data_IF_638520929299
#
_entry.id   IF_638520929299
#
_cell.length_a   1.000
_cell.length_b   1.000
_cell.length_c   1.000
_cell.angle_alpha   90.00
_cell.angle_beta   90.00
_cell.angle_gamma   90.00
#
_symmetry.space_group_name_H-M   'P 1'
#
loop_
_entity.id
_entity.type
_entity.pdbx_description
1 polymer ?
#
# COMPACT_ATOMS: atom_id res chain seq x y z
N UNK A 1 -32.30 5.58 -21.07
CA UNK A 1 -31.29 4.15 -20.54
C UNK A 1 -31.86 3.53 -19.70
N UNK A 2 -31.77 2.00 -20.55
CA UNK A 2 -32.00 1.04 -19.35
C UNK A 2 -30.92 0.60 -18.68
N UNK A 3 -31.14 0.79 -17.31
CA UNK A 3 -30.56 0.44 -15.97
C UNK A 3 -30.31 -0.58 -15.10
N UNK A 4 -30.78 -1.55 -15.71
CA UNK A 4 -30.79 -3.00 -15.36
C UNK A 4 -29.98 -4.37 -16.12
N UNK A 5 -28.81 -4.43 -16.35
CA UNK A 5 -27.76 -5.55 -16.62
C UNK A 5 -27.28 -5.68 -15.50
N UNK A 6 -27.90 -7.11 -15.05
CA UNK A 6 -26.93 -8.07 -14.30
C UNK A 6 -25.59 -7.74 -14.62
N UNK A 7 -24.91 -7.73 -13.16
CA UNK A 7 -23.35 -7.47 -13.71
C UNK A 7 -22.71 -9.25 -13.11
N UNK A 8 -21.88 -9.55 -14.69
CA UNK A 8 -21.11 -10.57 -15.02
C UNK A 8 -19.83 -10.84 -14.27
N UNK A 9 -19.92 -11.45 -13.01
CA UNK A 9 -18.90 -11.98 -12.52
C UNK A 9 -18.03 -13.10 -12.79
N UNK A 10 -16.94 -12.89 -13.17
CA UNK A 10 -15.66 -13.72 -13.66
C UNK A 10 -15.13 -14.78 -12.87
N UNK A 11 -15.24 -14.32 -11.11
CA UNK A 11 -14.36 -14.53 -10.21
C UNK A 11 -15.30 -15.37 -9.28
N UNK A 12 -15.01 -16.70 -8.48
CA UNK A 12 -15.94 -16.78 -7.60
C UNK A 12 -14.83 -17.18 -6.02
N UNK A 13 -15.84 -16.82 -4.99
CA UNK A 13 -15.36 -17.17 -3.76
C UNK A 13 -14.86 -18.38 -3.10
N UNK A 14 -14.28 -18.70 -2.32
CA UNK A 14 -13.64 -20.15 -1.99
C UNK A 14 -15.08 -21.29 -1.85
N UNK A 15 -16.35 -20.23 -1.08
CA UNK A 15 -17.28 -21.63 -1.73
C UNK A 15 -18.30 -21.46 -2.68
N UNK A 16 -17.76 -21.11 -4.08
CA UNK A 16 -18.11 -20.99 -5.28
C UNK A 16 -19.40 -19.80 -5.63
N UNK A 17 -19.53 -19.02 -4.89
CA UNK A 17 -20.52 -18.06 -5.09
C UNK A 17 -19.89 -16.76 -6.23
N UNK A 18 -20.34 -15.96 -6.84
CA UNK A 18 -19.94 -15.03 -7.67
C UNK A 18 -19.12 -13.83 -6.68
N UNK A 19 -18.57 -13.62 -7.13
CA UNK A 19 -17.28 -12.42 -6.19
C UNK A 19 -16.92 -10.99 -7.07
N UNK A 20 -17.28 -10.02 -6.46
CA UNK A 20 -16.72 -8.62 -7.27
C UNK A 20 -15.85 -8.75 -7.54
N UNK A 21 -14.95 -8.44 -8.69
CA UNK A 21 -13.76 -8.29 -8.88
C UNK A 21 -12.92 -6.81 -8.56
N UNK A 22 -11.77 -6.89 -7.35
CA UNK A 22 -11.80 -6.19 -6.39
C UNK A 22 -10.33 -5.15 -7.77
N UNK A 23 -10.19 -4.28 -7.94
CA UNK A 23 -9.17 -3.52 -8.01
C UNK A 23 -7.85 -3.27 -7.23
N UNK A 24 -6.42 -3.68 -7.65
CA UNK A 24 -5.23 -3.73 -6.84
C UNK A 24 -5.06 -2.49 -6.11
N UNK A 25 -5.88 -1.53 -6.43
CA UNK A 25 -6.06 -0.13 -4.99
C UNK A 25 -7.05 -0.87 -3.92
N UNK A 26 -8.44 -1.16 -4.53
CA UNK A 26 -9.15 -1.55 -4.07
C UNK A 26 -8.55 -2.74 -2.84
N UNK A 27 -7.85 -4.05 -2.99
CA UNK A 27 -7.45 -4.98 -2.21
C UNK A 27 -6.48 -4.25 -1.46
N UNK A 28 -5.38 -3.31 -1.74
CA UNK A 28 -4.22 -2.53 -1.22
C UNK A 28 -5.07 -2.03 0.13
N UNK A 29 -6.41 -0.80 -0.40
CA UNK A 29 -6.66 -0.02 0.99
C UNK A 29 -7.59 -1.07 1.97
N UNK A 30 -7.99 -2.45 1.80
CA UNK A 30 -8.69 -3.70 2.59
C UNK A 30 -7.58 -3.99 3.42
N UNK A 31 -6.31 -4.64 2.60
CA UNK A 31 -5.97 -4.96 3.64
C UNK A 31 -4.79 -4.06 4.36
N UNK A 32 -4.64 -3.16 4.12
CA UNK A 32 -3.94 -1.57 5.09
C UNK A 32 -5.13 -1.62 6.16
N UNK A 33 -6.29 -1.88 5.82
CA UNK A 33 -7.39 -1.32 6.67
C UNK A 33 -7.93 -2.38 7.98
N UNK A 34 -7.63 -4.05 7.25
CA UNK A 34 -8.18 -4.88 8.04
C UNK A 34 -6.65 -4.81 9.22
N UNK A 35 -5.43 -4.01 9.14
CA UNK A 35 -4.62 -3.91 10.33
C UNK A 35 -5.39 -2.85 11.19
N UNK A 36 -5.95 -2.42 11.30
CA UNK A 36 -6.82 -1.48 12.63
C UNK A 36 -7.81 -2.17 13.51
N UNK A 37 -8.06 -3.27 12.87
CA UNK A 37 -9.12 -4.43 13.63
C UNK A 37 -8.20 -5.67 14.53
N UNK A 38 -6.97 -5.41 14.32
CA UNK A 38 -6.13 -6.24 15.30
C UNK A 38 -6.19 -7.57 14.50
N UNK A 39 -6.83 -8.14 14.13
CA UNK A 39 -6.58 -9.49 13.23
C UNK A 39 -5.28 -10.11 12.51
N UNK A 40 -5.37 -10.90 13.41
CA UNK A 40 -3.85 -11.61 13.87
C UNK A 40 -3.68 -11.75 12.09
N UNK A 41 -2.58 -12.11 11.75
CA UNK A 41 -1.68 -11.87 10.39
C UNK A 41 -1.73 -13.25 9.58
N UNK A 42 -2.94 -14.30 10.07
CA UNK A 42 -3.24 -15.42 9.39
C UNK A 42 -4.55 -15.69 8.76
N UNK A 43 -4.07 -14.98 7.56
CA UNK A 43 -5.61 -15.83 6.39
C UNK A 43 -6.06 -14.62 5.67
N UNK A 44 -5.83 -13.96 4.71
CA UNK A 44 -6.09 -13.43 3.55
C UNK A 44 -5.56 -14.63 2.57
N UNK A 45 -5.91 -15.42 2.32
CA UNK A 45 -5.80 -16.71 0.90
C UNK A 45 -4.09 -17.18 1.15
N UNK A 46 -3.99 -17.42 2.53
CA UNK A 46 -2.11 -17.95 3.46
C UNK A 46 -0.99 -17.14 2.88
N UNK A 47 -0.92 -15.93 2.63
CA UNK A 47 0.01 -14.87 2.53
C UNK A 47 0.02 -13.98 3.43
N UNK A 48 1.28 -13.94 4.21
CA UNK A 48 0.85 -12.71 5.42
C UNK A 48 0.98 -11.30 5.02
N UNK A 49 0.27 -10.91 5.78
CA UNK A 49 -0.53 -9.34 5.21
C UNK A 49 0.54 -8.56 4.75
N UNK A 50 1.60 -8.55 5.28
CA UNK A 50 3.27 -7.63 5.12
C UNK A 50 3.46 -8.46 3.55
N UNK A 51 3.23 -9.66 3.25
CA UNK A 51 4.02 -10.15 1.51
C UNK A 51 2.79 -9.23 0.92
N UNK A 52 1.59 -9.70 1.02
CA UNK A 52 0.17 -9.04 0.13
C UNK A 52 0.66 -7.50 0.30
N UNK A 53 0.24 -6.35 1.05
CA UNK A 53 0.53 -5.43 1.10
C UNK A 53 2.02 -5.41 0.19
N UNK A 54 3.48 -5.95 0.50
CA UNK A 54 4.44 -5.39 -0.52
C UNK A 54 3.82 -5.69 -2.27
N UNK A 55 3.31 -6.62 -1.95
CA UNK A 55 2.88 -7.60 -4.01
C UNK A 55 2.22 -6.16 -4.14
N UNK A 56 1.19 -5.71 -3.34
CA UNK A 56 0.17 -4.90 -4.19
C UNK A 56 0.55 -3.28 -4.31
N UNK A 57 1.34 -3.00 -3.55
CA UNK A 57 2.19 -1.97 -3.87
C UNK A 57 3.00 -2.05 -5.11
N UNK A 58 3.39 -3.19 -5.28
CA UNK A 58 3.40 -3.44 -7.07
C UNK A 58 2.83 -3.46 -7.73
N UNK A 59 1.30 -3.17 -7.87
CA UNK A 59 0.46 -3.05 -8.99
C UNK A 59 -0.32 -1.64 -8.71
N UNK A 60 -0.42 -1.17 -7.47
CA UNK A 60 -0.79 0.29 -6.94
C UNK A 60 -0.01 1.39 -7.97
N UNK A 61 -0.31 2.46 -8.81
CA UNK A 61 0.43 3.75 -8.83
C UNK A 61 0.89 4.25 -7.52
N UNK A 62 2.41 5.11 -7.34
CA UNK A 62 3.00 5.54 -6.23
C UNK A 62 2.46 6.73 -5.73
N UNK A 63 1.66 7.46 -6.49
CA UNK A 63 0.84 8.44 -5.43
C UNK A 63 -0.37 7.87 -4.99
N UNK A 64 -1.16 7.00 -5.34
CA UNK A 64 -2.12 6.19 -4.77
C UNK A 64 -1.29 5.84 -2.93
N UNK A 65 -0.01 4.92 -3.35
CA UNK A 65 0.59 4.71 -2.20
C UNK A 65 1.14 5.19 -1.39
N UNK A 66 1.77 6.40 -1.75
CA UNK A 66 2.03 7.67 -1.04
C UNK A 66 0.32 8.38 -0.27
N UNK A 67 -0.58 8.41 -0.79
CA UNK A 67 -1.67 8.68 0.27
C UNK A 67 -1.98 7.90 0.88
N UNK A 68 -2.20 6.96 0.44
CA UNK A 68 -2.35 5.77 1.66
C UNK A 68 -1.49 5.61 3.16
N UNK A 69 -0.63 5.67 2.80
CA UNK A 69 0.84 5.80 4.04
C UNK A 69 0.34 6.74 4.52
N UNK A 70 0.02 8.17 4.54
CA UNK A 70 -0.40 8.83 5.03
C UNK A 70 -1.30 9.23 5.86
N UNK A 71 -2.65 8.34 5.39
CA UNK A 71 -3.82 8.05 5.96
C UNK A 71 -3.94 7.05 6.62
N UNK A 72 -3.04 5.62 6.59
CA UNK A 72 -2.90 4.96 7.81
C UNK A 72 -2.03 5.21 8.41
N UNK A 73 -0.60 6.62 8.76
CA UNK A 73 0.08 7.01 9.90
C UNK A 73 -0.69 8.32 10.37
N UNK A 74 -2.27 9.16 10.01
CA UNK A 74 -3.10 9.41 10.62
C UNK A 74 -4.00 8.89 11.29
N UNK A 75 -4.01 7.32 11.10
CA UNK A 75 -5.14 6.37 11.40
C UNK A 75 -4.81 5.80 12.66
N UNK A 76 -3.40 5.88 13.17
CA UNK A 76 -2.75 5.61 14.07
C UNK A 76 -1.98 3.91 14.00
N UNK A 77 -1.55 2.87 12.59
CA UNK A 77 -1.17 2.15 12.38
C UNK A 77 0.25 2.57 12.47
N UNK A 78 1.27 1.46 13.06
CA UNK A 78 2.47 1.98 13.49
C UNK A 78 3.48 1.57 12.55
N UNK A 79 3.49 0.08 12.00
CA UNK A 79 4.25 -0.61 11.01
C UNK A 79 3.53 -0.49 9.61
N UNK A 80 2.12 -0.28 9.34
CA UNK A 80 1.79 -0.25 7.90
C UNK A 80 2.18 0.43 7.43
N UNK A 81 2.35 2.11 7.52
CA UNK A 81 2.37 3.10 6.69
C UNK A 81 4.72 2.88 6.41
N UNK A 82 5.29 2.30 7.06
CA UNK A 82 6.46 1.76 7.30
C UNK A 82 6.70 0.69 5.96
N UNK A 83 5.65 -0.58 5.93
CA UNK A 83 5.46 -1.02 4.93
C UNK A 83 5.05 -0.91 3.43
N UNK A 84 4.47 0.14 3.57
CA UNK A 84 3.89 1.28 2.54
C UNK A 84 4.76 2.07 1.93
N UNK A 85 5.63 2.73 2.44
CA UNK A 85 7.12 3.06 2.55
C UNK A 85 7.74 2.58 1.73
N UNK A 86 8.54 1.46 1.91
CA UNK A 86 9.15 0.04 1.99
C UNK A 86 8.69 0.21 -0.12
N UNK A 87 7.46 -0.39 -0.39
CA UNK A 87 6.85 -0.46 -1.37
C UNK A 87 6.93 0.88 -1.94
N UNK A 88 6.83 2.14 -1.84
CA UNK A 88 7.05 3.25 -2.73
C UNK A 88 8.68 3.65 -2.57
N UNK A 89 9.22 3.36 -1.59
CA UNK A 89 10.88 4.03 -2.62
C UNK A 89 11.29 2.85 -3.48
N UNK A 90 10.54 1.16 -3.66
CA UNK A 90 11.37 0.52 -4.08
C UNK A 90 10.70 1.11 -6.34
N UNK A 91 9.94 1.74 -5.96
CA UNK A 91 9.13 2.51 -7.63
C UNK A 91 8.77 3.82 -7.71
N UNK A 92 8.63 4.84 -6.05
CA UNK A 92 8.97 6.06 -6.40
C UNK A 92 9.44 6.93 -7.12
N UNK A 93 9.73 8.08 -7.36
CA UNK A 93 10.09 9.28 -7.76
C UNK A 93 11.14 9.66 -6.19
N UNK A 94 11.97 10.50 -6.61
CA UNK A 94 12.20 10.49 -5.05
C UNK A 94 11.85 11.35 -4.55
N UNK A 95 11.38 12.60 -4.81
CA UNK A 95 10.58 13.95 -4.73
C UNK A 95 9.39 13.23 -3.89
N UNK A 96 8.43 12.73 -4.45
CA UNK A 96 7.62 11.71 -4.23
C UNK A 96 7.47 11.09 -2.31
N UNK A 97 8.89 10.15 -2.95
CA UNK A 97 9.42 9.48 -1.56
C UNK A 97 9.58 10.41 -0.37
N UNK A 98 10.33 11.80 -0.74
CA UNK A 98 10.60 12.31 0.53
C UNK A 98 9.69 12.81 0.91
N UNK A 99 8.73 13.24 -0.13
CA UNK A 99 8.02 14.03 1.14
C UNK A 99 6.85 12.82 1.74
N UNK A 100 6.77 11.82 1.03
CA UNK A 100 5.67 10.70 1.98
C UNK A 100 6.80 10.31 3.24
N UNK A 101 7.83 10.74 3.26
CA UNK A 101 8.87 10.09 4.27
C UNK A 101 8.82 11.08 5.17
N UNK A 102 8.27 12.50 5.13
CA UNK A 102 8.35 13.71 5.44
C UNK A 102 6.87 13.64 6.68
N UNK A 103 5.86 13.00 5.97
CA UNK A 103 4.81 13.04 6.21
C UNK A 103 4.23 11.20 7.66
N UNK A 104 4.60 10.69 7.40
CA UNK A 104 4.59 9.35 7.70
C UNK A 104 5.64 9.07 8.83
N UNK A 105 6.58 9.94 8.75
CA UNK A 105 7.28 9.36 9.93
C UNK A 105 7.39 11.14 10.85
N UNK A 106 6.67 10.49 11.94
CA UNK A 106 6.73 11.39 12.65
C UNK A 106 7.12 11.08 14.37
N UNK A 107 8.19 10.13 14.18
CA UNK A 107 8.75 9.74 15.63
C UNK A 107 10.50 9.35 15.14
N UNK A 108 11.28 9.69 15.88
CA UNK A 108 12.82 9.38 15.54
C UNK A 108 12.85 7.62 15.40
N UNK A 109 12.47 7.12 16.69
CA UNK A 109 12.66 5.18 16.37
C UNK A 109 11.57 4.72 14.99
N UNK A 110 11.08 5.29 14.42
CA UNK A 110 10.54 4.87 12.76
C UNK A 110 11.47 4.82 11.44
N UNK A 111 12.63 5.91 12.06
CA UNK A 111 13.33 5.94 10.86
C UNK A 111 14.24 4.09 11.02
N UNK A 112 14.79 3.99 12.13
CA UNK A 112 15.35 3.07 12.60
C UNK A 112 14.34 1.77 12.16
N UNK A 113 13.25 1.70 12.44
CA UNK A 113 12.26 0.42 11.79
C UNK A 113 11.85 0.48 10.61
N UNK A 114 11.81 1.90 9.67
CA UNK A 114 12.13 1.89 8.16
C UNK A 114 13.18 1.34 7.96
N UNK A 115 14.33 1.22 8.24
CA UNK A 115 15.41 0.58 7.13
C UNK A 115 15.17 -0.84 8.46
N UNK A 116 14.98 -1.28 8.92
CA UNK A 116 14.94 -2.58 10.01
C UNK A 116 13.79 -3.28 8.48
N UNK A 117 12.81 -2.90 8.35
CA UNK A 117 11.82 -3.48 6.97
C UNK A 117 12.32 -3.17 5.73
N UNK A 118 13.04 -2.67 5.57
CA UNK A 118 13.52 -2.49 4.10
C UNK A 118 14.80 -3.29 3.93
N UNK A 119 15.59 -3.62 4.96
CA UNK A 119 16.59 -4.62 5.25
C UNK A 119 15.88 -5.73 5.63
N UNK A 120 15.25 -5.77 5.68
CA UNK A 120 14.76 -7.05 6.19
C UNK A 120 15.34 -8.51 5.39
N UNK A 121 15.30 -8.50 3.95
CA UNK A 121 15.38 -9.05 3.09
C UNK A 121 17.05 -9.32 2.38
N UNK A 122 17.51 -8.13 3.07
CA UNK A 122 19.06 -8.19 2.52
C UNK A 122 19.52 -6.51 2.80
N UNK A 123 20.51 -5.73 2.34
CA UNK A 123 21.02 -4.74 2.17
C UNK A 123 20.86 -4.74 0.64
N UNK A 124 19.61 -3.71 -0.09
CA UNK A 124 19.44 -3.12 -1.49
C UNK A 124 19.18 -1.83 -1.29
N UNK A 125 20.84 -1.16 -1.12
CA UNK A 125 20.78 0.60 -1.76
C UNK A 125 20.10 1.01 -3.00
N UNK A 126 19.18 1.84 -3.23
CA UNK A 126 18.49 2.44 -3.97
C UNK A 126 18.76 3.91 -4.39
N UNK A 127 19.02 4.02 -5.64
CA UNK A 127 19.74 5.17 -6.08
C UNK A 127 18.36 6.24 -6.74
N UNK A 128 17.21 7.19 -5.96
CA UNK A 128 16.18 7.42 -6.89
C UNK A 128 16.06 8.85 -7.38
N UNK A 129 16.14 8.61 -8.56
CA UNK A 129 15.92 10.33 -9.27
C UNK A 129 15.04 11.20 -8.56
N UNK A 130 15.45 12.39 -8.42
CA UNK A 130 15.27 13.78 -7.85
C UNK A 130 14.18 14.22 -8.90
N UNK A 131 13.33 13.76 -9.35
CA UNK A 131 12.49 13.82 -10.23
C UNK A 131 11.50 15.22 -9.41
N UNK A 132 10.94 16.32 -10.64
CA UNK A 132 9.54 16.82 -9.70
C UNK A 132 8.70 16.11 -9.18
N UNK A 133 8.01 16.10 -8.15
CA UNK A 133 6.79 16.02 -7.71
C UNK A 133 5.84 16.70 -8.04
N UNK A 134 4.48 16.97 -8.36
CA UNK A 134 3.42 18.10 -8.28
C UNK A 134 2.73 17.70 -8.16
N UNK A 135 2.10 17.98 -6.14
CA UNK A 135 0.93 17.28 -5.92
C UNK A 135 -0.24 17.60 -6.42
N UNK A 136 -0.26 18.35 -7.51
CA UNK A 136 -1.59 18.98 -7.92
C UNK A 136 -1.95 18.30 -9.40
N UNK A 137 -1.16 17.67 -10.19
CA UNK A 137 -1.51 17.40 -11.30
C UNK A 137 -2.22 15.90 -11.47
N UNK A 138 -2.17 14.93 -10.73
CA UNK A 138 -2.62 13.59 -10.38
C UNK A 138 -3.99 13.59 -10.23
N UNK A 139 -4.74 14.41 -9.88
CA UNK A 139 -6.27 14.60 -9.50
C UNK A 139 -7.09 14.51 -10.39
N UNK A 140 -6.81 14.69 -11.97
CA UNK A 140 -7.85 14.05 -13.55
C UNK A 140 -7.70 12.70 -13.64
#
# INVERSE_FOLDING_TARGET
>A
MKLNTKPKFTETTHEGAPAARMTPEQALRRSVMSCLLWEREFYEDGEDIAGRIERLCGEVPPFLVSNLAREARSSGLRHVPLLLLCGLIKRGNGALVAETIEQAIQRADELTELLAIYWRKGKTPQVLSLGTYSPTEERR
#
